data_IF_005254089845
#
_entry.id   IF_005254089845
#
_cell.length_a   1.000
_cell.length_b   1.000
_cell.length_c   1.000
_cell.angle_alpha   90.00
_cell.angle_beta   90.00
_cell.angle_gamma   90.00
#
_symmetry.space_group_name_H-M   'P 1'
#
loop_
_entity.id
_entity.type
_entity.pdbx_description
1 polymer ?
#
# COMPACT_ATOMS: atom_id res chain seq x y z
N UNK A 1 5.63 3.01 16.78
CA UNK A 1 4.68 2.80 17.90
C UNK A 1 4.51 1.27 17.71
N UNK A 2 4.66 0.49 18.77
CA UNK A 2 4.72 -1.08 18.70
C UNK A 2 3.53 -1.60 19.90
N UNK A 3 2.48 -0.54 20.37
CA UNK A 3 1.42 -0.86 21.41
C UNK A 3 0.58 -1.79 20.79
N UNK A 4 -0.20 -2.20 22.15
CA UNK A 4 -1.46 -3.63 22.03
C UNK A 4 -2.22 -3.00 20.25
N UNK A 5 -2.23 -2.10 20.11
CA UNK A 5 -3.61 -2.13 18.74
C UNK A 5 -2.90 -2.00 17.57
N UNK A 6 -1.35 -1.78 17.62
CA UNK A 6 -0.56 -2.54 16.36
C UNK A 6 -0.62 -3.75 16.47
N UNK A 7 -0.25 -4.76 17.26
CA UNK A 7 -0.59 -5.94 17.33
C UNK A 7 -1.93 -6.59 17.09
N UNK A 8 -2.91 -5.68 17.78
CA UNK A 8 -4.59 -6.47 17.44
C UNK A 8 -4.88 -5.92 15.46
N UNK A 9 -3.87 -4.96 14.83
CA UNK A 9 -3.89 -4.61 13.92
C UNK A 9 -3.32 -5.73 13.08
N UNK A 10 -2.48 -6.70 13.60
CA UNK A 10 -1.70 -7.53 12.28
C UNK A 10 -2.64 -9.11 12.94
N UNK A 11 -2.93 -9.06 13.71
CA UNK A 11 -4.04 -9.95 13.84
C UNK A 11 -5.56 -10.35 12.89
N UNK A 12 -5.69 -9.08 12.80
CA UNK A 12 -7.09 -8.77 12.37
C UNK A 12 -6.77 -8.50 11.06
N UNK A 13 -5.40 -8.10 10.02
CA UNK A 13 -5.13 -8.57 8.84
C UNK A 13 -4.41 -9.70 8.46
N UNK A 14 -4.12 -10.57 9.77
CA UNK A 14 -3.83 -12.22 9.63
C UNK A 14 -4.93 -12.97 8.66
N UNK A 15 -6.26 -12.49 10.01
CA UNK A 15 -7.25 -13.38 10.08
C UNK A 15 -8.25 -12.76 8.86
N UNK A 16 -7.71 -11.76 8.44
CA UNK A 16 -8.55 -11.69 6.97
C UNK A 16 -7.89 -11.98 6.01
N UNK A 17 -6.73 -12.36 6.02
CA UNK A 17 -6.09 -13.09 5.13
C UNK A 17 -6.26 -14.46 4.83
N UNK A 18 -6.48 -14.81 6.17
CA UNK A 18 -6.60 -16.69 6.14
C UNK A 18 -8.24 -16.72 5.35
N UNK A 19 -9.00 -15.96 5.77
CA UNK A 19 -10.37 -15.76 5.12
C UNK A 19 -10.52 -15.77 3.56
N UNK A 20 -9.49 -15.13 2.84
CA UNK A 20 -9.52 -14.87 1.58
C UNK A 20 -8.84 -16.05 1.03
N UNK A 21 -7.69 -16.79 1.37
CA UNK A 21 -6.66 -17.64 0.91
C UNK A 21 -7.39 -19.05 1.51
N UNK A 22 -7.77 -19.35 2.68
CA UNK A 22 -8.22 -20.58 3.33
C UNK A 22 -6.91 -21.15 3.14
N UNK A 23 -7.13 -22.73 3.21
CA UNK A 23 -6.07 -23.72 3.67
C UNK A 23 -4.77 -23.54 2.79
N UNK A 24 -5.16 -23.07 1.20
CA UNK A 24 -4.33 -22.75 0.65
C UNK A 24 -2.42 -22.20 0.74
N UNK A 25 -2.55 -21.50 2.04
CA UNK A 25 -1.51 -20.55 2.06
C UNK A 25 -1.05 -21.64 3.54
N UNK A 26 0.38 -21.47 4.00
CA UNK A 26 0.66 -21.70 4.86
C UNK A 26 0.45 -20.63 6.10
N UNK A 27 0.36 -20.75 7.39
CA UNK A 27 0.32 -19.67 8.52
C UNK A 27 1.18 -19.01 8.55
N UNK A 28 2.86 -19.50 8.48
CA UNK A 28 4.21 -18.59 8.30
C UNK A 28 3.86 -17.32 7.39
N UNK A 29 3.33 -17.50 6.02
CA UNK A 29 3.20 -16.65 5.22
C UNK A 29 2.28 -15.66 5.03
N UNK A 30 0.91 -16.24 5.58
CA UNK A 30 -0.47 -15.13 6.15
C UNK A 30 0.26 -14.10 7.57
N UNK A 31 0.89 -14.92 8.69
CA UNK A 31 1.57 -13.89 9.72
C UNK A 31 2.53 -13.30 8.93
N UNK A 32 3.48 -13.45 8.11
CA UNK A 32 4.99 -13.00 7.86
C UNK A 32 4.03 -11.30 6.51
N UNK A 33 3.06 -11.64 5.89
CA UNK A 33 2.14 -10.76 5.01
C UNK A 33 1.53 -9.65 5.68
N UNK A 34 0.92 -10.40 6.39
CA UNK A 34 -0.06 -9.51 7.46
C UNK A 34 1.13 -8.44 8.70
N UNK A 35 2.38 -9.14 8.86
CA UNK A 35 3.47 -8.29 9.35
C UNK A 35 4.01 -7.24 8.63
N UNK A 36 3.95 -7.38 7.48
CA UNK A 36 4.59 -6.71 6.26
C UNK A 36 3.61 -5.39 6.11
N UNK A 37 2.34 -5.56 5.81
CA UNK A 37 1.39 -4.97 5.09
C UNK A 37 1.30 -4.05 6.50
N UNK A 38 1.53 -4.04 7.69
CA UNK A 38 0.84 -3.17 9.05
C UNK A 38 2.36 -2.33 9.29
N UNK A 39 3.78 -2.78 8.93
CA UNK A 39 4.41 -1.96 9.29
C UNK A 39 5.65 -1.51 8.02
N UNK A 40 5.92 -2.02 7.19
CA UNK A 40 6.67 -1.22 6.04
C UNK A 40 6.38 -0.10 5.57
N UNK A 41 4.61 0.60 5.49
CA UNK A 41 4.61 1.79 5.41
C UNK A 41 4.51 2.80 6.08
N UNK A 42 5.51 2.36 7.48
CA UNK A 42 5.96 3.32 8.35
C UNK A 42 7.39 3.29 8.56
N UNK A 43 8.01 2.53 7.92
CA UNK A 43 9.60 2.63 8.09
C UNK A 43 10.20 3.63 7.11
N UNK A 44 11.28 3.76 7.92
CA UNK A 44 12.07 4.98 6.74
C UNK A 44 12.59 3.79 5.92
N UNK A 45 13.42 4.21 4.82
CA UNK A 45 14.56 2.98 4.34
C UNK A 45 15.82 2.68 5.31
N UNK A 46 16.13 3.37 6.07
CA UNK A 46 17.05 2.89 6.92
C UNK A 46 16.52 1.32 8.11
N UNK A 47 15.39 1.62 8.30
CA UNK A 47 14.62 0.94 9.34
C UNK A 47 14.23 -0.59 8.46
N UNK A 48 13.91 -0.34 7.05
CA UNK A 48 13.49 -1.55 5.99
C UNK A 48 14.26 -3.09 5.86
N UNK A 49 16.12 -2.39 5.60
CA UNK A 49 16.95 -3.55 5.79
C UNK A 49 17.03 -4.55 7.09
N UNK A 50 16.87 -3.85 7.99
CA UNK A 50 17.10 -4.01 9.42
C UNK A 50 15.74 -5.35 9.95
N UNK A 51 14.63 -4.67 9.89
CA UNK A 51 13.23 -5.40 9.66
C UNK A 51 13.19 -6.57 8.81
N UNK A 52 13.37 -6.71 7.40
CA UNK A 52 13.83 -7.67 6.65
C UNK A 52 15.07 -9.02 7.02
N UNK A 53 16.04 -8.55 7.88
CA UNK A 53 16.91 -9.53 8.44
C UNK A 53 16.36 -10.04 9.74
N UNK A 54 15.39 -9.36 10.75
CA UNK A 54 15.15 -9.88 11.69
C UNK A 54 13.68 -10.89 11.34
N UNK A 55 13.04 -10.51 10.55
CA UNK A 55 12.04 -10.82 9.93
C UNK A 55 12.25 -12.49 8.87
N UNK A 56 13.45 -12.28 7.84
CA UNK A 56 14.41 -13.63 7.67
C UNK A 56 14.66 -14.18 8.79
N UNK A 57 15.25 -14.29 10.17
CA UNK A 57 15.97 -15.02 10.70
C UNK A 57 14.65 -15.15 11.22
N UNK A 58 13.38 -14.81 11.66
CA UNK A 58 12.04 -15.49 12.35
C UNK A 58 11.59 -16.48 11.46
N UNK A 59 11.16 -15.78 10.28
CA UNK A 59 10.45 -16.84 9.15
C UNK A 59 11.41 -17.36 8.62
N UNK A 60 12.58 -18.30 8.32
CA UNK A 60 13.49 -18.67 7.25
C UNK A 60 12.49 -19.62 6.62
N UNK A 61 12.72 -19.22 4.96
CA UNK A 61 12.67 -20.12 3.80
C UNK A 61 11.33 -20.02 3.29
N UNK A 62 11.02 -18.81 3.83
CA UNK A 62 8.91 -18.46 3.70
C UNK A 62 9.76 -17.24 2.65
N UNK A 63 9.04 -17.52 1.02
CA UNK A 63 9.18 -16.40 0.41
C UNK A 63 7.68 -16.07 0.33
N UNK A 64 7.90 -14.92 -0.05
CA UNK A 64 6.30 -13.90 0.04
C UNK A 64 5.82 -14.06 -1.42
N UNK A 65 4.73 -14.33 -2.15
CA UNK A 65 4.16 -14.32 -3.07
C UNK A 65 4.16 -12.74 -3.52
N UNK A 66 4.79 -12.55 -5.13
CA UNK A 66 4.45 -11.49 -5.59
C UNK A 66 2.92 -10.75 -5.72
N UNK A 67 3.04 -9.98 -5.34
CA UNK A 67 1.59 -8.74 -5.54
C UNK A 67 1.37 -8.58 -7.24
N UNK A 68 0.61 -9.39 -7.98
CA UNK A 68 0.59 -8.82 -9.21
C UNK A 68 -0.33 -7.41 -9.24
N UNK A 69 -0.01 -6.20 -9.61
CA UNK A 69 -0.49 -5.18 -10.07
C UNK A 69 -0.64 -4.81 -11.30
N UNK A 70 -0.23 -5.59 -12.41
CA UNK A 70 -0.14 -5.38 -13.54
C UNK A 70 -0.74 -4.64 -14.09
N UNK A 71 -2.68 -4.69 -14.09
CA UNK A 71 -3.68 -3.90 -14.57
C UNK A 71 -3.46 -2.33 -14.48
N UNK A 72 -3.39 -2.24 -13.16
CA UNK A 72 -3.49 -1.15 -12.10
C UNK A 72 -1.65 -0.48 -12.78
N UNK A 73 -0.97 -0.96 -12.86
CA UNK A 73 0.23 -0.23 -13.39
C UNK A 73 0.43 0.80 -14.80
N UNK A 74 -0.42 -0.22 -15.68
CA UNK A 74 -0.63 -0.07 -16.83
C UNK A 74 -1.53 1.29 -17.03
N UNK A 75 -2.55 1.74 -15.91
CA UNK A 75 -3.46 2.70 -15.91
C UNK A 75 -2.86 3.75 -14.83
N UNK A 76 -2.06 3.52 -13.76
CA UNK A 76 -1.29 4.57 -13.55
C UNK A 76 -0.09 5.36 -14.28
N UNK A 77 0.25 4.75 -15.04
CA UNK A 77 1.43 5.07 -16.31
C UNK A 77 0.26 5.41 -17.20
N UNK A 78 -0.80 5.26 -17.78
CA UNK A 78 -1.43 6.34 -18.72
C UNK A 78 -2.09 7.59 -18.00
N UNK A 79 -2.53 7.64 -16.97
CA UNK A 79 -3.01 8.54 -16.18
C UNK A 79 -2.49 9.32 -15.92
N UNK A 80 -0.88 9.44 -15.19
CA UNK A 80 0.01 10.34 -15.02
C UNK A 80 1.11 10.41 -16.26
N UNK A 81 0.83 10.32 -17.78
CA UNK A 81 1.06 10.73 -19.05
C UNK A 81 0.15 11.59 -19.41
N UNK A 82 -1.68 11.41 -19.01
CA UNK A 82 -2.32 12.03 -19.08
C UNK A 82 -3.02 13.46 -18.80
N UNK A 83 -2.16 13.48 -17.38
CA UNK A 83 -2.04 14.61 -16.55
C UNK A 83 -0.86 15.77 -16.86
N UNK A 84 0.00 15.21 -17.65
CA UNK A 84 1.67 15.60 -18.39
C UNK A 84 2.61 15.52 -17.03
N UNK A 85 2.54 14.49 -16.74
CA UNK A 85 3.43 13.49 -15.56
C UNK A 85 4.74 12.92 -16.47
N UNK A 86 5.70 12.66 -15.86
CA UNK A 86 6.52 11.62 -16.22
C UNK A 86 6.52 10.45 -15.04
N UNK A 87 5.73 9.19 -15.66
CA UNK A 87 5.95 8.04 -14.83
C UNK A 87 7.08 7.60 -14.59
N UNK A 88 8.09 8.01 -13.89
CA UNK A 88 9.14 7.65 -13.26
C UNK A 88 8.61 6.04 -11.97
N UNK A 89 9.23 4.97 -12.35
CA UNK A 89 9.48 3.49 -11.56
C UNK A 89 9.01 3.89 -10.23
N UNK A 90 10.14 5.18 -9.23
CA UNK A 90 9.64 5.18 -8.54
C UNK A 90 8.46 5.85 -7.85
N UNK A 91 7.91 6.78 -9.08
CA UNK A 91 6.59 7.20 -8.82
C UNK A 91 5.14 6.51 -9.22
N UNK A 92 5.27 5.70 -9.88
CA UNK A 92 4.47 4.56 -9.92
C UNK A 92 4.59 3.79 -8.56
N UNK A 93 5.87 3.18 -7.74
CA UNK A 93 5.70 2.16 -6.85
C UNK A 93 4.75 3.26 -5.46
N UNK A 94 5.17 4.53 -5.85
CA UNK A 94 4.50 4.86 -4.36
C UNK A 94 2.96 5.57 -4.84
N UNK A 95 2.60 5.85 -5.74
CA UNK A 95 1.07 5.21 -5.94
C UNK A 95 0.43 3.96 -5.50
N UNK A 96 0.97 2.58 -5.81
CA UNK A 96 0.92 1.36 -5.68
C UNK A 96 1.21 1.27 -3.73
N UNK A 97 1.90 1.82 -3.10
CA UNK A 97 2.38 2.01 -1.77
C UNK A 97 1.13 2.16 -0.78
N UNK A 98 0.45 3.80 -1.78
CA UNK A 98 -0.49 4.54 -1.27
C UNK A 98 -1.59 3.45 -1.23
N UNK A 99 -1.91 3.02 -2.34
CA UNK A 99 -3.02 1.90 -2.81
C UNK A 99 -3.15 0.60 -1.59
N UNK A 100 -1.82 0.32 -1.58
CA UNK A 100 -1.72 -0.86 -0.53
C UNK A 100 -1.95 -0.68 0.90
N UNK A 101 -2.13 0.67 1.02
CA UNK A 101 -2.00 0.99 2.70
C UNK A 101 -3.63 1.79 2.92
N UNK A 102 -3.72 2.30 1.61
CA UNK A 102 -5.92 2.50 1.73
C UNK A 102 -6.35 0.76 2.13
N UNK A 103 -6.07 0.56 1.07
CA UNK A 103 -6.41 -1.56 1.65
C UNK A 103 -6.56 -2.16 3.03
N UNK A 104 -5.62 -1.36 3.61
CA UNK A 104 -5.35 -1.55 5.12
C UNK A 104 -5.81 -0.88 6.54
N UNK A 105 -5.98 0.43 5.73
CA UNK A 105 -6.38 1.59 6.91
C UNK A 105 -6.84 2.78 5.92
N UNK A 106 -7.86 3.25 6.66
CA UNK A 106 -8.88 4.04 6.62
C UNK A 106 -8.48 5.62 6.50
N UNK A 107 -7.43 5.39 7.74
CA UNK A 107 -7.09 6.76 7.76
C UNK A 107 -5.50 6.67 7.85
N UNK A 108 -5.07 7.75 7.16
CA UNK A 108 -3.21 7.48 6.77
C UNK A 108 -2.94 9.19 6.75
N UNK A 109 -1.14 9.46 6.55
CA UNK A 109 -0.72 10.12 6.56
C UNK A 109 0.28 10.28 5.01
N UNK A 110 0.17 11.22 4.13
CA UNK A 110 1.09 11.20 3.83
C UNK A 110 2.54 12.13 3.96
N UNK A 111 3.64 11.67 3.43
CA UNK A 111 4.46 12.65 4.24
C UNK A 111 5.48 12.36 3.60
N UNK A 112 6.36 13.45 3.14
CA UNK A 112 7.22 13.80 2.35
C UNK A 112 7.81 15.33 2.28
N UNK A 113 8.63 16.23 1.83
CA UNK A 113 9.40 17.15 1.69
C UNK A 113 8.13 18.23 0.60
N UNK A 114 8.21 19.57 0.55
CA UNK A 114 7.33 20.32 -0.18
C UNK A 114 7.50 20.01 -1.43
N UNK A 115 6.78 19.93 -2.40
CA UNK A 115 7.05 19.87 -4.01
C UNK A 115 7.52 18.34 -4.27
N UNK A 116 7.11 17.33 -3.46
CA UNK A 116 7.89 15.81 -3.53
C UNK A 116 6.54 14.68 -3.85
N UNK A 117 5.81 15.99 -4.97
CA UNK A 117 4.46 14.92 -5.75
C UNK A 117 3.40 14.74 -5.28
N UNK A 118 3.06 14.76 -3.93
CA UNK A 118 2.48 14.23 -2.91
C UNK A 118 0.61 14.04 -3.38
N UNK A 119 0.59 15.37 -3.49
CA UNK A 119 -0.80 15.31 -4.35
C UNK A 119 -0.84 14.93 -6.17
N UNK A 120 -0.04 15.21 -6.59
CA UNK A 120 -0.17 14.04 -7.84
C UNK A 120 -0.02 12.74 -8.02
N UNK A 121 0.15 11.77 -6.42
CA UNK A 121 0.15 10.44 -6.41
C UNK A 121 -0.95 10.29 -5.82
N UNK A 122 -1.96 11.02 -5.38
CA UNK A 122 -3.60 11.10 -5.19
C UNK A 122 -3.88 10.79 -6.26
N UNK A 123 -4.04 12.16 -6.82
CA UNK A 123 -4.63 12.78 -8.19
C UNK A 123 -4.28 11.05 -9.18
N UNK A 124 -3.31 11.05 -9.39
CA UNK A 124 -2.92 9.94 -10.35
C UNK A 124 -3.82 8.68 -9.83
N UNK A 125 -3.21 8.13 -9.17
CA UNK A 125 -3.90 6.51 -8.32
C UNK A 125 -5.78 6.88 -8.27
N UNK A 126 -6.07 7.69 -7.88
CA UNK A 126 -7.68 8.31 -8.41
C UNK A 126 -8.36 8.19 -9.55
N UNK A 127 -7.45 9.02 -10.58
CA UNK A 127 -7.77 8.49 -12.16
C UNK A 127 -7.33 7.13 -12.34
N UNK A 128 -6.21 6.68 -12.04
CA UNK A 128 -5.94 5.42 -12.48
C UNK A 128 -7.14 4.42 -11.85
N UNK A 129 -7.57 4.24 -10.98
CA UNK A 129 -9.05 3.79 -10.54
C UNK A 129 -10.05 3.74 -11.07
N UNK A 130 -10.58 4.99 -11.38
CA UNK A 130 -11.51 5.41 -11.99
C UNK A 130 -11.47 4.78 -13.27
N UNK A 131 -10.09 4.63 -14.20
CA UNK A 131 -10.04 3.81 -14.88
C UNK A 131 -10.28 2.18 -15.77
N UNK A 132 -9.77 1.74 -14.31
CA UNK A 132 -9.35 0.04 -14.11
C UNK A 132 -10.68 -0.48 -13.36
N UNK A 133 -11.42 0.50 -13.24
CA UNK A 133 -13.16 0.64 -12.42
C UNK A 133 -14.03 -1.26 -12.90
N UNK A 134 -14.01 -1.87 -12.66
CA UNK A 134 -14.63 -3.07 -12.99
C UNK A 134 -15.78 -3.37 -11.43
N UNK A 135 -16.02 -2.59 -10.60
CA UNK A 135 -17.20 -2.41 -9.88
C UNK A 135 -17.22 -3.76 -8.73
N UNK A 136 -16.13 -4.09 -8.53
CA UNK A 136 -15.39 -5.22 -7.61
C UNK A 136 -13.99 -4.73 -6.99
N UNK A 137 -12.79 -5.16 -7.77
CA UNK A 137 -11.81 -4.38 -6.86
C UNK A 137 -11.49 -3.44 -6.89
N UNK A 138 -11.59 -2.88 -8.11
CA UNK A 138 -11.26 -1.29 -8.11
C UNK A 138 -12.94 -0.68 -8.60
N UNK A 139 -13.12 0.43 -7.38
CA UNK A 139 -13.24 1.69 -7.47
C UNK A 139 -13.66 2.83 -7.81
N UNK A 140 -14.90 3.67 -8.70
CA UNK A 140 -13.81 4.90 -8.36
C UNK A 140 -13.98 5.68 -7.51
N UNK A 141 -13.40 6.97 -7.47
CA UNK A 141 -12.65 7.82 -6.44
C UNK A 141 -13.25 8.84 -6.34
N UNK A 142 -13.55 9.47 -5.33
CA UNK A 142 -13.64 10.98 -5.28
C UNK A 142 -13.34 11.67 -4.35
N UNK A 143 -12.02 12.97 -4.88
CA UNK A 143 -11.43 13.67 -4.35
C UNK A 143 -12.20 14.66 -3.32
N UNK A 144 -12.13 14.95 -2.08
CA UNK A 144 -12.37 16.53 -1.30
C UNK A 144 -11.27 16.84 -0.56
N UNK A 145 -10.94 17.78 -1.10
CA UNK A 145 -9.65 18.41 -0.58
C UNK A 145 -10.13 19.64 0.18
N UNK A 146 -9.87 19.54 1.65
CA UNK A 146 -9.78 20.72 2.79
C UNK A 146 -9.09 21.12 3.63
N UNK A 147 -8.26 22.46 3.39
CA UNK A 147 -7.95 23.04 4.09
C UNK A 147 -8.03 23.44 6.09
N UNK A 148 -7.67 22.62 6.56
CA UNK A 148 -7.97 22.60 7.99
C UNK A 148 -7.49 23.47 8.60
N UNK A 149 -6.79 24.81 8.28
CA UNK A 149 -6.68 25.62 9.13
C UNK A 149 -7.01 26.83 8.12
N UNK A 150 -7.87 26.93 7.35
CA UNK A 150 -8.36 28.36 6.50
C UNK A 150 -9.28 28.84 7.24
N UNK A 151 -10.23 28.26 8.44
CA UNK A 151 -11.01 28.43 8.82
C UNK A 151 -10.63 28.38 10.32
#
# INVERSE_FOLDING_TARGET
>A
DFGMRALKSILVRAGALRRTYGSTRSESILALSALNDVNLPKFTANDIPLFLGITGDLFPGVEMPPSDYGVLIVQLEGSACGLGLQPKESFVRKCIQLWETIMVRHGLMLVGQTISGKTEVENVLAAALAAVADGERYLPVQLHKINPKSI
#
